data_IF_118495961805
#
_entry.id   IF_118495961805
#
_cell.length_a   1.000
_cell.length_b   1.000
_cell.length_c   1.000
_cell.angle_alpha   90.00
_cell.angle_beta   90.00
_cell.angle_gamma   90.00
#
_symmetry.space_group_name_H-M   'P 1'
#
loop_
_entity.id
_entity.type
_entity.pdbx_description
1 polymer ?
#
# COMPACT_ATOMS: atom_id res chain seq x y z
N UNK A 1 15.36 -5.05 1.19
CA UNK A 1 14.15 -4.27 0.81
C UNK A 1 14.03 -3.37 0.39
N UNK A 2 12.40 -2.79 0.22
CA UNK A 2 11.93 -1.56 -0.65
C UNK A 2 11.88 -0.11 0.43
N UNK A 3 12.04 0.27 -0.44
CA UNK A 3 12.01 1.62 1.16
C UNK A 3 11.28 2.63 -0.59
N UNK A 4 10.61 3.98 0.30
CA UNK A 4 10.51 5.33 -0.26
C UNK A 4 10.62 5.54 -1.40
N UNK A 5 10.05 5.90 -2.81
CA UNK A 5 11.06 6.05 -4.05
C UNK A 5 11.37 4.70 -4.68
N UNK A 6 11.73 3.50 -4.11
CA UNK A 6 11.66 2.56 -4.91
C UNK A 6 10.65 1.85 -5.75
N UNK A 7 10.71 0.86 -6.39
CA UNK A 7 9.75 0.53 -7.32
C UNK A 7 9.24 -0.69 -7.30
N UNK A 8 8.19 -0.98 -7.24
CA UNK A 8 7.84 -2.66 -6.92
C UNK A 8 8.09 -3.39 -8.21
N UNK A 9 7.80 -4.75 -8.05
CA UNK A 9 7.84 -5.74 -9.29
C UNK A 9 6.33 -5.23 -10.42
N UNK A 10 5.81 -4.54 -10.27
CA UNK A 10 4.95 -4.34 -11.13
C UNK A 10 4.71 -3.02 -11.54
N UNK A 11 5.83 -2.35 -11.20
CA UNK A 11 6.30 -1.13 -11.55
C UNK A 11 5.72 0.08 -11.06
N UNK A 12 4.93 -0.20 -9.99
CA UNK A 12 4.57 0.90 -8.97
C UNK A 12 5.72 2.04 -8.24
N UNK A 13 5.98 3.21 -7.68
CA UNK A 13 6.80 3.67 -6.96
C UNK A 13 6.51 3.80 -6.12
N UNK A 14 7.06 3.32 -5.01
CA UNK A 14 6.55 3.44 -3.43
C UNK A 14 6.35 5.04 -3.12
N UNK A 15 5.23 5.04 -2.30
CA UNK A 15 4.89 6.64 -1.53
C UNK A 15 5.17 6.35 -0.22
N UNK A 16 4.79 5.55 0.19
CA UNK A 16 5.15 5.48 1.95
C UNK A 16 4.66 3.35 1.74
N UNK A 17 5.31 3.55 3.40
CA UNK A 17 5.56 2.11 3.52
C UNK A 17 5.29 2.04 4.90
N UNK A 18 4.68 0.57 5.55
CA UNK A 18 4.49 0.42 6.77
C UNK A 18 4.74 -0.72 7.11
N UNK A 19 6.15 -0.90 8.05
CA UNK A 19 6.03 -2.38 8.55
C UNK A 19 5.84 -2.82 9.85
N UNK A 20 5.87 -4.13 9.53
CA UNK A 20 4.76 -4.52 11.21
C UNK A 20 5.81 -4.55 11.98
N UNK A 21 5.21 -4.30 13.51
CA UNK A 21 6.80 -4.45 14.41
C UNK A 21 6.35 -6.07 15.28
N UNK A 22 5.37 -6.70 14.84
CA UNK A 22 4.80 -7.89 15.21
C UNK A 22 5.20 -8.82 14.75
N UNK A 23 6.15 -9.48 15.69
CA UNK A 23 6.58 -11.00 14.72
C UNK A 23 5.66 -12.30 14.43
N UNK A 24 4.73 -12.07 15.69
CA UNK A 24 4.03 -12.97 15.70
C UNK A 24 2.62 -12.90 13.65
N UNK A 25 3.23 -11.33 13.43
CA UNK A 25 2.06 -10.83 12.38
C UNK A 25 2.75 -10.22 11.63
N UNK A 26 4.00 -10.53 11.12
CA UNK A 26 4.61 -9.95 10.20
C UNK A 26 4.77 -9.56 8.86
N UNK A 27 2.78 -8.20 8.86
CA UNK A 27 2.29 -7.87 7.59
C UNK A 27 2.61 -6.27 7.39
N UNK A 28 2.66 -5.63 6.42
CA UNK A 28 3.36 -4.75 6.00
C UNK A 28 2.02 -3.58 5.13
N UNK A 29 2.11 -2.35 4.88
CA UNK A 29 1.25 -2.12 3.94
C UNK A 29 2.15 -1.25 3.54
N UNK A 30 1.97 -0.93 2.16
CA UNK A 30 2.33 0.17 0.89
C UNK A 30 1.60 0.69 0.11
N UNK A 31 1.96 2.06 -0.14
CA UNK A 31 1.10 3.26 -0.77
C UNK A 31 1.90 3.25 -2.31
N UNK A 32 1.71 3.19 -3.43
CA UNK A 32 2.53 3.25 -4.52
C UNK A 32 1.10 3.87 -5.41
N UNK A 33 2.41 4.25 -7.25
CA UNK A 33 1.31 5.09 -7.42
C UNK A 33 2.20 4.72 -8.95
N UNK A 34 1.59 5.01 -10.15
CA UNK A 34 2.48 4.75 -11.41
C UNK A 34 2.16 5.39 -12.94
N UNK A 35 1.69 6.88 -12.07
CA UNK A 35 2.07 8.03 -12.76
C UNK A 35 -0.03 8.12 -12.85
N UNK A 36 -0.80 6.87 -13.06
CA UNK A 36 -1.81 7.15 -13.46
C UNK A 36 -3.44 7.03 -12.60
N UNK A 37 -2.89 5.90 -11.59
CA UNK A 37 -3.55 5.21 -10.49
C UNK A 37 -2.43 5.67 -9.01
N UNK A 38 -3.35 5.52 -8.22
CA UNK A 38 -2.84 4.81 -6.90
C UNK A 38 -3.18 3.59 -6.22
N UNK A 39 -2.44 2.78 -5.58
CA UNK A 39 -2.79 1.52 -5.02
C UNK A 39 -1.96 1.70 -3.57
N UNK A 40 -2.83 0.48 -2.88
CA UNK A 40 -2.98 -0.01 -1.61
C UNK A 40 -2.35 -1.59 -1.73
N UNK A 41 -1.26 -1.86 -1.02
CA UNK A 41 -1.06 -3.38 -0.83
C UNK A 41 -0.52 -3.84 0.44
N UNK A 42 -1.13 -4.47 0.98
CA UNK A 42 0.03 -5.99 2.35
C UNK A 42 0.31 -6.73 1.85
N UNK A 43 1.77 -6.72 2.42
CA UNK A 43 3.18 -7.43 2.19
C UNK A 43 3.44 -8.37 3.34
N UNK A 44 3.71 -9.78 2.63
CA UNK A 44 3.65 -10.56 3.66
C UNK A 44 5.65 -10.45 4.49
N UNK A 45 5.78 -11.11 5.45
CA UNK A 45 6.95 -11.35 5.93
C UNK A 45 8.33 -9.78 6.45
N UNK A 46 7.37 -8.84 6.23
CA UNK A 46 7.88 -7.29 5.88
C UNK A 46 8.44 -7.46 5.05
N UNK A 47 8.35 -8.24 3.52
CA UNK A 47 8.82 -8.62 2.25
C UNK A 47 8.34 -7.63 1.03
N UNK A 48 8.76 -6.71 0.69
CA UNK A 48 7.91 -5.66 -0.78
C UNK A 48 7.71 -6.64 -1.54
N UNK A 49 7.95 -7.47 -1.90
CA UNK A 49 8.21 -8.56 -3.47
C UNK A 49 7.26 -9.54 -3.63
N UNK A 50 6.30 -9.42 -2.26
CA UNK A 50 5.21 -10.46 -1.43
C UNK A 50 3.90 -9.83 -1.48
N UNK A 51 3.85 -8.73 -2.65
CA UNK A 51 2.59 -8.06 -2.42
C UNK A 51 0.89 -8.44 -2.56
N UNK A 52 0.03 -8.26 -2.01
CA UNK A 52 -1.25 -9.02 -1.77
C UNK A 52 -2.09 -8.01 -1.69
N UNK A 53 -3.39 -8.28 -2.26
CA UNK A 53 -4.97 -7.43 -0.97
C UNK A 53 -4.65 -6.08 -2.27
N UNK A 54 -4.60 -5.76 -3.16
CA UNK A 54 -4.24 -4.76 -3.83
C UNK A 54 -5.88 -4.07 -4.24
N UNK A 55 -5.77 -2.72 -3.35
CA UNK A 55 -7.09 -1.70 -3.62
C UNK A 55 -6.31 -0.66 -4.43
N UNK A 56 -7.29 -0.35 -5.81
CA UNK A 56 -6.82 0.77 -7.32
C UNK A 56 -7.36 1.87 -7.10
N UNK A 57 -7.08 3.49 -7.14
CA UNK A 57 -7.74 4.39 -6.99
C UNK A 57 -7.32 5.48 -7.92
N UNK A 58 -8.54 5.44 -8.91
CA UNK A 58 -7.69 6.37 -10.11
C UNK A 58 -9.04 7.21 -10.18
N UNK A 59 -8.96 8.63 -11.13
CA UNK A 59 -9.66 9.73 -11.21
C UNK A 59 -11.46 8.81 -12.41
N UNK A 60 -10.87 8.31 -13.05
CA UNK A 60 -11.93 7.63 -13.84
C UNK A 60 -13.07 6.39 -12.79
N UNK A 61 -12.48 6.12 -11.99
CA UNK A 61 -13.67 5.56 -10.90
C UNK A 61 -14.63 6.02 -10.81
N UNK A 62 -16.27 5.67 -10.48
CA UNK A 62 -17.37 6.53 -10.55
C UNK A 62 -17.26 7.37 -9.19
N UNK A 63 -16.54 6.69 -8.26
CA UNK A 63 -17.05 6.59 -6.71
C UNK A 63 -15.60 7.87 -6.20
N UNK A 64 -14.70 7.50 -6.47
CA UNK A 64 -13.22 8.20 -7.07
C UNK A 64 -12.97 9.77 -7.41
N UNK A 65 -13.55 10.91 -6.00
CA UNK A 65 -13.33 12.07 -6.32
C UNK A 65 -11.65 12.64 -6.08
N UNK A 66 -11.22 11.89 -5.30
CA UNK A 66 -9.39 11.99 -4.47
C UNK A 66 -8.95 11.07 -5.04
N UNK A 67 -8.47 10.52 -5.93
CA UNK A 67 -7.66 8.98 -5.68
C UNK A 67 -6.80 9.06 -4.58
N UNK A 68 -5.79 10.44 -4.82
CA UNK A 68 -4.78 10.11 -3.58
C UNK A 68 -4.75 10.66 -2.28
N UNK A 69 -6.32 11.02 -1.83
CA UNK A 69 -6.50 11.27 -0.55
C UNK A 69 -7.31 9.71 -0.24
N UNK A 70 -7.92 9.69 -1.26
CA UNK A 70 -8.85 7.89 -0.92
C UNK A 70 -8.06 7.01 -1.12
N UNK A 71 -6.49 7.26 -1.83
CA UNK A 71 -5.67 5.55 -1.61
C UNK A 71 -4.84 6.14 0.34
N UNK A 72 -4.57 6.70 0.53
CA UNK A 72 -4.02 7.53 1.84
C UNK A 72 -4.93 7.07 2.92
N UNK A 73 -5.97 7.25 2.71
CA UNK A 73 -6.67 6.88 3.66
C UNK A 73 -7.50 5.18 3.74
N UNK A 74 -7.02 4.83 2.79
CA UNK A 74 -7.10 3.22 2.68
C UNK A 74 -5.32 2.83 3.51
N UNK A 75 -4.83 2.88 2.99
CA UNK A 75 -3.13 2.99 3.51
C UNK A 75 -3.49 3.24 4.98
N UNK A 76 -3.41 4.22 5.31
CA UNK A 76 -4.06 4.31 6.98
C UNK A 76 -4.68 3.56 7.56
N UNK A 77 -6.04 3.54 7.02
CA UNK A 77 -6.84 2.24 7.67
C UNK A 77 -6.10 0.85 8.01
N UNK A 78 -5.26 0.59 6.76
CA UNK A 78 -4.64 -1.01 6.44
C UNK A 78 -3.59 -1.25 7.98
N UNK A 79 -3.07 -0.20 8.22
CA UNK A 79 -2.18 0.14 9.32
C UNK A 79 -3.24 0.00 10.43
N UNK A 80 -4.12 0.52 11.10
CA UNK A 80 -5.29 0.28 11.77
C UNK A 80 -5.40 -0.80 12.27
N UNK A 81 -5.60 -1.80 11.24
CA UNK A 81 -6.52 -3.12 11.10
C UNK A 81 -5.31 -4.04 11.87
N UNK A 82 -4.25 -3.73 10.77
CA UNK A 82 -3.03 -4.74 11.31
C UNK A 82 -2.25 -4.43 12.45
N UNK A 83 -1.96 -3.16 13.31
CA UNK A 83 -1.75 -3.07 14.65
C UNK A 83 -2.86 -3.36 15.66
N UNK A 84 -3.84 -4.19 15.03
CA UNK A 84 -5.15 -4.80 16.74
C UNK A 84 -5.01 -6.05 16.37
N UNK A 85 -3.63 -6.54 15.28
CA UNK A 85 -3.85 -8.18 15.28
C UNK A 85 -2.84 -8.84 16.70
#
# INVERSE_FOLDING_TARGET
MKNITDTLKNGFRILAIHRSNLKSFPVGVVLAEDGKQFATWLFKDNDTDTTYGGNYFFESQTEVNDPEGEAMQDYINRIKIINTK
#
